data_IF_883628877856
#
_entry.id   IF_883628877856
#
_cell.length_a   1.000
_cell.length_b   1.000
_cell.length_c   1.000
_cell.angle_alpha   90.00
_cell.angle_beta   90.00
_cell.angle_gamma   90.00
#
_symmetry.space_group_name_H-M   'P 1'
#
loop_
_entity.id
_entity.type
_entity.pdbx_description
1 polymer ?
#
# COMPACT_ATOMS: atom_id res chain seq x y z
N UNK A 1 -38.53 7.86 6.61
CA UNK A 1 -37.63 6.46 7.35
C UNK A 1 -36.47 7.09 8.31
N UNK A 2 -35.43 7.76 8.07
CA UNK A 2 -34.06 8.20 8.98
C UNK A 2 -34.27 9.52 9.83
N UNK A 3 -35.32 9.96 9.74
CA UNK A 3 -35.59 11.14 10.66
C UNK A 3 -35.90 10.68 12.07
N UNK A 4 -36.35 9.65 12.48
CA UNK A 4 -35.90 8.80 13.51
C UNK A 4 -34.55 8.89 14.21
N UNK A 5 -33.97 9.13 15.55
CA UNK A 5 -32.80 8.92 16.08
C UNK A 5 -32.26 7.74 16.22
N UNK A 6 -33.79 6.91 16.91
CA UNK A 6 -33.43 5.29 17.26
C UNK A 6 -33.21 4.29 15.64
N UNK A 7 -33.68 4.76 14.74
CA UNK A 7 -34.50 4.30 13.35
C UNK A 7 -32.81 4.20 12.74
N UNK A 8 -32.08 5.83 12.74
CA UNK A 8 -30.87 6.27 12.23
C UNK A 8 -29.76 5.10 12.87
N UNK A 9 -29.93 5.36 14.24
CA UNK A 9 -28.82 4.34 15.22
C UNK A 9 -28.75 2.73 14.73
N UNK A 10 -29.94 1.95 14.66
CA UNK A 10 -30.36 0.73 14.36
C UNK A 10 -30.10 0.68 12.74
N UNK A 11 -30.30 1.35 11.97
CA UNK A 11 -29.64 1.41 10.64
C UNK A 11 -28.06 1.28 10.75
N UNK A 12 -27.38 1.97 11.25
CA UNK A 12 -25.71 2.49 11.00
C UNK A 12 -25.43 1.48 11.30
N UNK A 13 -26.15 1.05 12.68
CA UNK A 13 -25.68 -0.74 13.73
C UNK A 13 -25.44 -1.48 12.41
N UNK A 14 -26.48 -2.01 11.77
CA UNK A 14 -26.68 -3.06 10.53
C UNK A 14 -25.17 -3.12 9.40
N UNK A 15 -24.86 -1.39 9.08
CA UNK A 15 -24.02 -1.06 8.01
C UNK A 15 -22.46 -1.77 9.10
N UNK A 16 -22.50 -1.49 10.13
CA UNK A 16 -21.40 -1.32 11.07
C UNK A 16 -20.97 -2.97 10.80
N UNK A 17 -22.21 -3.28 11.34
CA UNK A 17 -22.00 -5.13 11.72
C UNK A 17 -21.68 -5.65 10.32
N UNK A 18 -22.15 -5.16 8.91
CA UNK A 18 -22.34 -5.97 7.81
C UNK A 18 -20.78 -5.55 7.27
N UNK A 19 -20.26 -4.20 7.65
CA UNK A 19 -18.66 -4.10 7.53
C UNK A 19 -17.23 -5.40 8.30
N UNK A 20 -18.52 -5.49 9.31
CA UNK A 20 -16.95 -6.42 9.74
C UNK A 20 -17.32 -8.16 9.46
N UNK A 21 -18.70 -8.23 9.23
CA UNK A 21 -19.07 -9.73 8.54
C UNK A 21 -18.18 -9.48 7.27
N UNK A 22 -18.53 -8.19 6.45
CA UNK A 22 -17.37 -8.68 5.22
C UNK A 22 -15.76 -8.41 4.82
N UNK A 23 -15.57 -7.77 6.23
CA UNK A 23 -13.98 -7.89 6.57
C UNK A 23 -13.86 -9.74 6.69
N UNK A 24 -14.13 -10.57 7.64
CA UNK A 24 -13.86 -11.27 7.70
C UNK A 24 -14.05 -12.57 6.80
N UNK A 25 -15.27 -12.09 6.10
CA UNK A 25 -15.27 -13.07 4.83
C UNK A 25 -14.17 -12.85 3.43
N UNK A 26 -13.98 -11.24 3.55
CA UNK A 26 -13.18 -10.79 2.59
C UNK A 26 -11.21 -11.84 3.31
N UNK A 27 -10.93 -11.57 4.59
CA UNK A 27 -10.00 -12.67 5.19
C UNK A 27 -10.25 -14.31 4.89
N UNK A 28 -11.19 -14.41 5.26
CA UNK A 28 -11.41 -15.86 5.07
C UNK A 28 -11.08 -16.59 3.47
N UNK A 29 -11.63 -15.53 2.75
CA UNK A 29 -10.64 -15.86 1.01
C UNK A 29 -9.74 -16.53 0.82
N UNK A 30 -8.80 -15.86 1.74
CA UNK A 30 -6.98 -16.30 1.46
C UNK A 30 -6.86 -17.86 1.87
N UNK A 31 -7.31 -17.83 2.41
CA UNK A 31 -7.33 -19.58 3.51
C UNK A 31 -8.13 -20.29 2.46
N UNK A 32 -9.62 -19.94 1.98
CA UNK A 32 -10.61 -20.84 1.87
C UNK A 32 -11.07 -20.70 0.43
N UNK A 33 -10.79 -20.07 -0.47
CA UNK A 33 -10.98 -19.43 -1.73
C UNK A 33 -10.38 -20.41 -2.71
N UNK A 34 -9.70 -20.97 -2.79
CA UNK A 34 -9.34 -22.38 -3.68
C UNK A 34 -10.11 -23.04 -3.73
N UNK A 35 -10.16 -23.74 -2.14
CA UNK A 35 -11.60 -24.89 -2.12
C UNK A 35 -12.86 -24.72 -2.52
N UNK A 36 -13.41 -23.21 -2.60
CA UNK A 36 -14.62 -22.67 -2.50
C UNK A 36 -15.24 -22.23 -3.69
N UNK A 37 -14.07 -22.24 -4.50
CA UNK A 37 -14.32 -21.71 -6.00
C UNK A 37 -14.82 -22.37 -6.61
N UNK A 38 -14.62 -23.55 -6.73
CA UNK A 38 -14.97 -24.77 -7.60
C UNK A 38 -17.15 -25.30 -7.49
N UNK A 39 -17.11 -24.28 -5.95
CA UNK A 39 -18.48 -24.57 -5.77
C UNK A 39 -19.04 -23.52 -5.96
N UNK A 40 -18.20 -22.42 -6.24
CA UNK A 40 -19.13 -20.84 -6.78
C UNK A 40 -19.27 -20.96 -8.08
N UNK A 41 -18.16 -21.59 -8.81
CA UNK A 41 -18.40 -21.40 -10.38
C UNK A 41 -19.39 -22.33 -10.87
N UNK A 42 -20.03 -23.43 -10.37
CA UNK A 42 -21.05 -24.20 -10.61
C UNK A 42 -22.56 -23.10 -11.29
N UNK A 43 -23.12 -23.36 -10.18
CA UNK A 43 -24.34 -22.28 -10.06
C UNK A 43 -24.57 -21.48 -8.76
N UNK A 44 -24.49 -20.19 -9.03
CA UNK A 44 -25.00 -19.31 -7.82
C UNK A 44 -26.09 -19.59 -7.34
N UNK A 45 -27.13 -20.25 -8.16
CA UNK A 45 -27.91 -20.51 -7.20
C UNK A 45 -28.48 -21.55 -6.68
N UNK A 46 -27.65 -22.76 -6.95
CA UNK A 46 -27.17 -23.95 -6.21
C UNK A 46 -26.98 -23.87 -5.12
N UNK A 47 -25.81 -23.00 -5.47
CA UNK A 47 -24.98 -22.44 -3.90
C UNK A 47 -26.09 -21.69 -2.86
N UNK A 48 -26.56 -21.08 -3.47
CA UNK A 48 -27.52 -20.40 -2.05
C UNK A 48 -28.60 -21.18 -1.90
N UNK A 49 -29.46 -21.90 -2.71
CA UNK A 49 -30.49 -22.18 -2.27
C UNK A 49 -30.35 -24.48 -1.51
N UNK A 50 -29.09 -24.65 -2.02
CA UNK A 50 -28.78 -25.94 -1.39
C UNK A 50 -28.07 -26.17 -0.14
N UNK A 51 -28.93 -26.60 0.93
CA UNK A 51 -28.50 -26.39 2.13
C UNK A 51 -27.43 -27.62 2.49
N UNK A 52 -27.37 -28.64 1.42
CA UNK A 52 -26.16 -29.44 1.64
C UNK A 52 -24.35 -29.20 1.27
N UNK A 53 -24.83 -28.09 0.54
CA UNK A 53 -23.54 -27.45 0.32
C UNK A 53 -22.74 -26.69 1.18
N UNK A 54 -21.54 -27.08 1.93
CA UNK A 54 -20.89 -26.46 2.93
C UNK A 54 -19.34 -25.81 2.13
N UNK A 55 -19.53 -24.47 2.50
CA UNK A 55 -18.47 -23.79 2.00
C UNK A 55 -17.24 -23.72 3.00
N UNK A 56 -16.01 -23.46 3.03
CA UNK A 56 -14.94 -23.15 4.14
C UNK A 56 -15.31 -21.97 4.68
N UNK A 57 -15.24 -20.85 3.69
CA UNK A 57 -15.44 -19.56 4.13
C UNK A 57 -16.06 -19.12 5.70
N UNK A 58 -15.51 -18.33 6.69
CA UNK A 58 -16.18 -17.91 7.71
C UNK A 58 -17.42 -17.60 8.00
N UNK A 59 -17.89 -16.92 6.67
CA UNK A 59 -18.90 -15.93 6.42
C UNK A 59 -20.07 -16.74 5.57
N UNK A 60 -19.60 -18.23 5.22
CA UNK A 60 -20.58 -19.25 4.88
C UNK A 60 -20.53 -18.82 3.21
N UNK A 61 -22.13 -19.42 2.62
CA UNK A 61 -22.01 -19.33 1.34
C UNK A 61 -22.10 -17.53 0.89
N UNK A 62 -22.88 -16.71 1.34
CA UNK A 62 -22.96 -15.46 1.52
C UNK A 62 -21.56 -15.18 1.41
N UNK A 63 -20.89 -15.29 2.20
CA UNK A 63 -19.05 -14.73 2.56
C UNK A 63 -18.00 -15.14 1.62
N UNK A 64 -18.69 -16.65 1.35
CA UNK A 64 -17.80 -16.88 0.04
C UNK A 64 -17.84 -16.19 -1.53
N UNK A 65 -19.36 -16.18 -1.26
CA UNK A 65 -19.92 -15.65 -3.02
C UNK A 65 -19.51 -13.82 -2.69
N UNK A 66 -19.34 -13.36 -1.49
CA UNK A 66 -19.59 -11.74 -1.57
C UNK A 66 -17.50 -11.44 -1.92
N UNK A 67 -16.78 -12.52 -1.09
CA UNK A 67 -15.70 -12.31 -1.57
C UNK A 67 -15.23 -12.78 -2.42
N UNK A 68 -15.53 -13.79 -3.52
CA UNK A 68 -15.38 -13.88 -4.67
C UNK A 68 -15.03 -12.90 -5.69
N UNK A 69 -17.18 -12.10 -5.69
CA UNK A 69 -17.19 -11.37 -6.57
C UNK A 69 -16.34 -10.09 -5.97
N UNK A 70 -15.66 -9.33 -5.28
CA UNK A 70 -14.86 -8.91 -5.07
C UNK A 70 -14.24 -9.05 -4.67
N UNK A 71 -12.84 -9.66 -4.69
CA UNK A 71 -11.67 -10.09 -5.11
C UNK A 71 -11.30 -10.09 -6.81
N UNK A 72 -12.27 -11.25 -6.63
CA UNK A 72 -11.90 -12.30 -8.13
C UNK A 72 -12.41 -11.26 -9.15
N UNK A 73 -13.64 -11.06 -9.44
CA UNK A 73 -14.37 -10.57 -10.35
C UNK A 73 -14.56 -8.72 -10.27
N UNK A 74 -14.60 -8.39 -9.53
CA UNK A 74 -14.31 -7.17 -9.36
C UNK A 74 -12.66 -6.31 -9.10
N UNK A 75 -12.49 -6.17 -8.11
CA UNK A 75 -11.39 -4.86 -7.39
C UNK A 75 -10.14 -5.53 -6.82
N UNK A 76 -9.94 -6.61 -6.63
CA UNK A 76 -9.05 -7.31 -5.97
C UNK A 76 -9.07 -6.91 -4.59
N UNK A 77 -7.64 -6.96 -3.97
CA UNK A 77 -7.40 -6.95 -2.73
C UNK A 77 -7.99 -5.21 -2.13
N UNK A 78 -7.76 -4.25 -3.22
CA UNK A 78 -8.23 -3.26 -2.93
C UNK A 78 -10.20 -3.32 -2.32
N UNK A 79 -10.26 -4.05 -2.75
CA UNK A 79 -12.29 -4.66 -1.82
C UNK A 79 -12.13 -4.37 -0.49
N UNK A 80 -11.16 -4.36 0.16
CA UNK A 80 -10.89 -4.12 1.80
C UNK A 80 -11.49 -2.69 1.81
N UNK A 81 -11.30 -1.70 0.97
CA UNK A 81 -11.76 -0.50 1.38
C UNK A 81 -13.08 -0.42 1.61
N UNK A 82 -13.71 -1.54 0.44
CA UNK A 82 -15.65 -1.41 0.52
C UNK A 82 -15.88 -1.10 2.46
N UNK A 83 -15.14 -2.55 2.81
CA UNK A 83 -15.20 -2.53 4.48
C UNK A 83 -15.30 -1.45 5.31
N UNK A 84 -14.34 -0.56 4.80
CA UNK A 84 -13.92 1.22 5.43
C UNK A 84 -15.06 1.65 5.24
N UNK A 85 -15.57 1.88 3.87
CA UNK A 85 -16.43 2.81 3.40
C UNK A 85 -18.04 2.34 3.85
N UNK A 86 -18.25 1.13 4.73
CA UNK A 86 -19.72 0.54 4.84
C UNK A 86 -19.39 1.02 6.35
N UNK A 87 -18.38 0.48 6.83
CA UNK A 87 -18.36 1.44 8.63
C UNK A 87 -18.26 2.68 8.61
N UNK A 88 -17.62 3.36 7.91
CA UNK A 88 -17.89 4.96 8.19
C UNK A 88 -19.12 5.45 7.12
N UNK A 89 -19.88 5.07 6.55
CA UNK A 89 -21.30 5.06 6.27
C UNK A 89 -22.04 4.62 7.14
N UNK A 90 -22.08 3.80 7.71
CA UNK A 90 -22.79 3.40 9.19
C UNK A 90 -22.68 4.25 10.33
N UNK A 91 -21.09 4.81 10.72
CA UNK A 91 -21.07 5.64 11.61
C UNK A 91 -21.70 6.82 10.99
N UNK A 92 -21.78 7.33 9.84
CA UNK A 92 -22.40 8.60 9.81
C UNK A 92 -24.18 8.59 9.78
N UNK A 93 -24.38 7.31 9.24
CA UNK A 93 -26.17 7.15 9.73
C UNK A 93 -26.51 7.25 10.86
N UNK A 94 -25.76 6.62 11.83
CA UNK A 94 -25.73 6.60 13.70
C UNK A 94 -25.49 8.17 14.19
N UNK A 95 -25.30 8.81 13.17
CA UNK A 95 -25.61 10.67 13.73
C UNK A 95 -23.77 11.11 14.25
N UNK A 96 -23.13 10.03 13.78
CA UNK A 96 -21.47 10.89 14.08
C UNK A 96 -21.18 11.56 12.86
N UNK A 97 -20.69 12.61 13.74
CA UNK A 97 -19.94 13.72 12.54
C UNK A 97 -18.96 13.33 12.45
N UNK A 98 -18.74 13.06 10.63
CA UNK A 98 -17.22 12.77 10.25
C UNK A 98 -16.77 13.80 9.78
N UNK A 99 -15.76 14.16 9.88
CA UNK A 99 -15.18 15.53 9.19
C UNK A 99 -15.15 14.86 7.66
N UNK A 100 -14.70 15.80 6.98
CA UNK A 100 -14.82 15.58 5.45
C UNK A 100 -15.67 14.74 4.64
N UNK A 101 -16.40 14.07 5.74
CA UNK A 101 -16.99 12.59 4.97
C UNK A 101 -17.42 13.25 3.64
N UNK A 102 -17.61 13.76 2.28
CA UNK A 102 -17.95 13.62 1.22
C UNK A 102 -16.58 12.71 0.29
N UNK A 103 -15.16 13.89 1.01
CA UNK A 103 -14.07 13.78 0.54
C UNK A 103 -13.52 12.38 0.93
N UNK A 104 -13.73 12.09 1.83
CA UNK A 104 -13.73 10.39 2.18
C UNK A 104 -13.84 9.73 1.52
N UNK A 105 -15.37 9.42 0.94
CA UNK A 105 -15.87 8.33 0.59
C UNK A 105 -15.26 8.69 -0.96
N UNK A 106 -15.32 9.52 -1.53
CA UNK A 106 -14.54 10.14 -3.14
C UNK A 106 -13.01 9.75 -3.04
N UNK A 107 -12.52 9.80 -2.39
CA UNK A 107 -11.05 9.72 -2.37
C UNK A 107 -10.88 7.59 -2.18
N UNK A 108 -12.07 7.42 -1.11
CA UNK A 108 -11.92 5.94 -1.23
C UNK A 108 -12.32 4.85 -2.38
N UNK A 109 -13.35 5.44 -3.03
CA UNK A 109 -13.61 4.70 -4.33
C UNK A 109 -12.31 5.30 -5.53
N UNK A 110 -11.35 6.56 -5.74
CA UNK A 110 -10.61 6.61 -6.07
C UNK A 110 -9.55 5.42 -5.90
N UNK A 111 -9.30 5.40 -4.63
CA UNK A 111 -8.54 4.26 -3.93
C UNK A 111 -8.40 2.96 -4.64
N UNK A 112 -9.53 2.27 -4.01
CA UNK A 112 -9.78 1.03 -4.73
C UNK A 112 -9.69 1.08 -6.11
N UNK A 113 -10.00 2.12 -7.35
CA UNK A 113 -9.91 1.70 -8.61
C UNK A 113 -8.41 1.96 -8.84
N UNK A 114 -7.21 2.59 -8.53
CA UNK A 114 -6.16 2.91 -8.30
C UNK A 114 -4.86 1.82 -8.21
N UNK A 115 -5.75 1.24 -6.40
CA UNK A 115 -4.75 0.21 -6.09
C UNK A 115 -5.15 -1.41 -7.06
N UNK A 116 -6.42 -1.19 -7.63
CA UNK A 116 -6.45 -2.44 -8.39
C UNK A 116 -6.07 -2.43 -9.66
N UNK A 117 -6.01 -1.08 -10.29
CA UNK A 117 -4.97 -1.03 -11.56
C UNK A 117 -3.62 -1.50 -11.16
N UNK A 118 -3.03 -0.73 -10.33
CA UNK A 118 -1.72 -0.86 -9.64
C UNK A 118 -1.01 -2.56 -9.30
N UNK A 119 -2.17 -3.51 -8.69
CA UNK A 119 -2.05 -4.63 -8.57
C UNK A 119 -2.24 -5.65 -9.60
N UNK A 120 -3.14 -5.14 -10.49
CA UNK A 120 -3.08 -5.42 -11.99
C UNK A 120 -2.11 -5.76 -12.38
N UNK A 121 -1.25 -4.44 -12.73
CA UNK A 121 -0.42 -4.04 -13.64
C UNK A 121 1.23 -4.91 -12.96
N UNK A 122 1.02 -5.14 -11.31
CA UNK A 122 2.11 -5.94 -11.01
C UNK A 122 2.32 -7.14 -10.73
N UNK A 123 0.77 -7.80 -11.17
CA UNK A 123 0.89 -9.38 -10.72
C UNK A 123 0.40 -9.65 -12.75
N UNK A 124 0.15 -8.60 -13.25
CA UNK A 124 0.25 -8.98 -14.74
C UNK A 124 1.49 -9.95 -15.09
N UNK A 125 2.89 -9.69 -14.72
CA UNK A 125 3.72 -10.27 -14.86
C UNK A 125 4.71 -11.22 -13.42
N UNK A 126 3.59 -11.62 -13.14
CA UNK A 126 3.77 -12.60 -11.75
C UNK A 126 2.80 -14.09 -12.06
N UNK A 127 2.60 -14.78 -11.31
CA UNK A 127 2.62 -16.40 -11.39
C UNK A 127 1.23 -15.87 -10.54
N UNK A 128 -0.53 -16.11 -10.79
CA UNK A 128 -0.97 -16.06 -9.53
C UNK A 128 -1.69 -17.10 -9.38
N UNK A 129 -2.40 -17.86 -8.13
CA UNK A 129 -3.01 -18.69 -7.66
C UNK A 129 -4.50 -18.17 -8.28
N UNK A 130 -5.49 -18.80 -7.72
CA UNK A 130 -6.68 -18.51 -7.19
C UNK A 130 -7.12 -17.28 -6.82
N UNK A 131 -6.26 -16.63 -6.17
CA UNK A 131 -6.21 -15.21 -6.36
C UNK A 131 -6.04 -14.23 -7.42
N UNK A 132 -7.02 -13.13 -7.49
CA UNK A 132 -6.77 -12.25 -8.56
C UNK A 132 -6.68 -10.82 -7.34
N UNK A 133 -5.21 -10.60 -7.55
CA UNK A 133 -4.84 -9.37 -6.41
C UNK A 133 -5.45 -8.26 -7.34
N UNK A 134 -5.06 -7.41 -8.21
CA UNK A 134 -6.16 -6.20 -9.09
C UNK A 134 -7.63 -6.84 -8.86
N UNK A 135 -7.84 -7.78 -9.24
CA UNK A 135 -9.35 -8.44 -9.74
C UNK A 135 -9.46 -8.44 -11.11
N UNK A 136 -10.36 -8.64 -11.68
CA UNK A 136 -11.24 -8.48 -13.04
C UNK A 136 -10.73 -7.01 -13.32
N UNK A 137 -11.25 -6.35 -12.84
CA UNK A 137 -11.19 -4.54 -13.39
C UNK A 137 -9.06 -4.49 -13.41
N UNK A 138 -8.88 -4.77 -12.58
CA UNK A 138 -7.71 -4.29 -12.82
C UNK A 138 -6.78 -5.07 -13.79
N UNK A 139 -6.92 -6.42 -13.93
CA UNK A 139 -6.61 -7.13 -15.13
C UNK A 139 -6.90 -6.66 -16.38
N UNK A 140 -8.03 -6.27 -16.75
CA UNK A 140 -8.70 -6.06 -17.97
C UNK A 140 -8.41 -4.97 -18.39
N UNK A 141 -7.97 -3.88 -17.65
CA UNK A 141 -7.95 -2.24 -17.71
C UNK A 141 -6.21 -2.20 -17.92
N UNK A 142 -5.41 -3.14 -17.11
CA UNK A 142 -4.19 -2.92 -17.09
C UNK A 142 -3.59 -3.67 -19.08
N UNK A 143 -4.40 -4.73 -18.99
CA UNK A 143 -3.84 -5.23 -19.96
C UNK A 143 -4.29 -4.07 -21.68
N UNK A 144 -6.17 -3.55 -21.67
CA UNK A 144 -6.31 -2.60 -22.51
C UNK A 144 -5.24 -1.70 -22.46
N UNK A 145 -4.79 -0.93 -21.62
CA UNK A 145 -3.54 -0.13 -21.27
C UNK A 145 -2.51 -0.42 -21.85
N UNK A 146 -1.80 -1.43 -21.21
CA UNK A 146 -0.31 -2.38 -22.20
C UNK A 146 -0.53 -2.31 -23.74
N UNK A 147 -1.73 -2.37 -24.47
CA UNK A 147 -2.38 -2.78 -25.51
C UNK A 147 -2.26 -1.30 -26.36
N UNK A 148 -2.43 -0.56 -25.26
CA UNK A 148 -2.72 0.99 -26.42
C UNK A 148 -1.82 1.51 -26.21
N UNK A 149 -0.76 2.27 -24.65
CA UNK A 149 -0.03 2.69 -24.72
C UNK A 149 1.41 2.00 -24.34
N UNK A 150 1.84 0.67 -24.22
CA UNK A 150 2.76 -0.04 -23.92
C UNK A 150 2.70 -0.20 -22.04
N UNK A 151 3.53 -1.17 -21.88
CA UNK A 151 3.81 -1.53 -20.59
C UNK A 151 4.59 -0.27 -20.16
N UNK A 152 5.36 0.62 -20.49
CA UNK A 152 6.34 1.63 -20.28
C UNK A 152 5.16 2.78 -19.93
N UNK A 153 4.20 2.80 -21.06
CA UNK A 153 3.72 4.17 -20.83
C UNK A 153 2.18 3.78 -20.23
N UNK A 154 1.65 2.44 -19.13
CA UNK A 154 0.99 2.20 -18.45
C UNK A 154 1.78 2.72 -16.91
N UNK A 155 2.81 2.02 -16.99
CA UNK A 155 3.89 2.62 -15.60
C UNK A 155 3.83 3.79 -15.31
N UNK A 156 4.26 4.89 -16.63
CA UNK A 156 4.42 6.27 -16.25
C UNK A 156 2.63 7.19 -15.84
N UNK A 157 1.69 6.69 -16.39
CA UNK A 157 0.55 6.61 -15.99
C UNK A 157 0.30 6.52 -14.92
N UNK A 158 0.57 5.60 -13.67
CA UNK A 158 -0.04 4.74 -12.61
C UNK A 158 1.04 5.56 -11.65
N UNK A 159 1.78 6.32 -12.09
CA UNK A 159 3.03 7.30 -11.18
C UNK A 159 2.29 8.32 -10.80
N UNK A 160 1.86 8.97 -12.42
CA UNK A 160 1.56 10.62 -12.42
C UNK A 160 0.22 10.55 -11.27
N UNK A 161 -0.26 9.58 -12.13
CA UNK A 161 -2.12 9.68 -11.52
C UNK A 161 -1.61 9.02 -9.88
N UNK A 162 -0.67 8.55 -9.44
CA UNK A 162 -0.57 8.75 -7.70
C UNK A 162 -0.60 10.06 -7.46
N UNK A 163 0.75 10.74 -7.73
CA UNK A 163 1.14 11.52 -7.51
C UNK A 163 -0.48 12.64 -7.45
N UNK A 164 -1.23 12.42 -8.43
CA UNK A 164 -2.40 13.35 -8.67
C UNK A 164 -2.98 13.05 -7.50
N UNK A 165 -3.33 11.79 -6.90
CA UNK A 165 -4.17 11.11 -6.00
C UNK A 165 -3.52 11.82 -4.52
N UNK A 166 -2.44 11.96 -4.26
CA UNK A 166 -1.73 12.34 -2.88
C UNK A 166 -2.29 13.87 -3.08
N UNK A 167 -1.74 14.86 -4.20
CA UNK A 167 -1.57 16.41 -4.15
C UNK A 167 -3.37 16.40 -3.37
N UNK A 168 -4.42 15.94 -4.77
CA UNK A 168 -5.77 16.34 -4.50
C UNK A 168 -6.87 15.92 -3.11
N UNK A 169 -5.95 14.62 -3.16
CA UNK A 169 -6.25 13.55 -1.94
C UNK A 169 -6.90 13.75 -0.60
N UNK A 170 -4.82 14.09 -0.04
CA UNK A 170 -4.18 14.85 1.04
C UNK A 170 -3.50 15.76 1.19
N UNK A 171 -4.38 16.57 1.72
CA UNK A 171 -3.80 18.33 1.92
C UNK A 171 -2.93 18.06 2.51
N UNK A 172 -1.80 17.38 3.13
CA UNK A 172 -0.50 17.30 3.94
C UNK A 172 0.48 16.40 3.42
N UNK A 173 0.06 15.08 3.01
CA UNK A 173 0.77 13.94 2.72
C UNK A 173 1.64 14.32 0.94
N UNK A 174 1.20 15.40 0.33
CA UNK A 174 1.95 15.72 -0.14
C UNK A 174 3.25 16.90 0.15
N UNK A 175 2.89 17.76 0.80
CA UNK A 175 4.15 18.14 1.60
C UNK A 175 4.55 17.58 2.68
N UNK A 176 4.19 16.43 3.17
CA UNK A 176 5.52 15.55 3.87
C UNK A 176 6.22 14.86 3.10
N UNK A 177 5.63 14.14 2.25
CA UNK A 177 6.08 13.42 1.17
C UNK A 177 6.96 14.22 0.39
N UNK A 178 7.49 15.75 0.79
CA UNK A 178 8.58 16.61 -0.40
C UNK A 178 9.23 17.08 1.04
N UNK A 179 8.64 17.56 1.90
CA UNK A 179 9.86 17.00 2.67
C UNK A 179 10.82 15.92 3.53
N UNK A 180 10.07 14.95 3.77
CA UNK A 180 10.92 13.78 3.44
C UNK A 180 12.32 13.09 2.59
N UNK A 181 11.45 13.45 1.01
CA UNK A 181 12.43 13.55 0.18
C UNK A 181 13.64 14.64 0.42
N UNK A 182 13.51 15.56 0.43
CA UNK A 182 14.43 16.52 0.54
C UNK A 182 15.49 16.34 1.95
N UNK A 183 14.45 15.93 3.17
CA UNK A 183 15.58 15.69 4.46
C UNK A 183 16.46 14.72 4.12
N UNK A 184 15.84 13.49 2.91
CA UNK A 184 16.70 12.37 2.87
C UNK A 184 17.73 12.78 2.05
N UNK A 185 17.78 13.61 0.77
CA UNK A 185 19.07 13.92 0.29
C UNK A 185 19.75 14.99 0.98
N UNK A 186 19.26 15.90 1.79
CA UNK A 186 20.49 16.77 2.76
C UNK A 186 21.17 15.81 3.96
N UNK A 187 20.47 14.95 4.22
CA UNK A 187 21.11 14.41 5.19
C UNK A 187 22.16 13.42 4.73
N UNK A 188 21.77 13.09 3.15
CA UNK A 188 22.98 12.32 2.32
C UNK A 188 24.01 13.00 1.76
N UNK A 189 23.75 14.10 1.38
CA UNK A 189 24.92 15.24 1.45
C UNK A 189 25.85 15.31 2.89
N UNK A 190 25.37 16.13 3.63
CA UNK A 190 25.92 16.26 5.29
C UNK A 190 26.90 14.83 5.21
N UNK A 191 26.41 13.35 5.13
CA UNK A 191 26.91 12.39 5.27
C UNK A 191 27.96 12.46 4.63
N UNK A 192 27.93 12.89 3.41
CA UNK A 192 29.20 12.95 1.94
C UNK A 192 30.15 14.13 2.52
N UNK A 193 29.92 14.91 3.26
CA UNK A 193 30.34 16.11 3.17
C UNK A 193 31.92 15.63 5.03
N UNK A 194 30.64 15.38 5.65
CA UNK A 194 31.77 14.54 7.08
C UNK A 194 32.53 13.49 6.63
N UNK A 195 32.38 12.38 5.68
CA UNK A 195 33.20 11.77 5.17
C UNK A 195 34.49 12.41 4.88
N UNK A 196 34.12 13.74 3.85
CA UNK A 196 35.27 13.79 3.20
C UNK A 196 36.01 14.80 3.96
N UNK A 197 36.10 15.98 5.39
CA UNK A 197 36.15 16.22 6.01
C UNK A 197 37.49 15.14 6.89
N UNK A 198 36.29 14.17 6.85
CA UNK A 198 37.30 13.02 7.80
C UNK A 198 38.22 12.68 7.08
N UNK A 199 38.41 12.23 5.99
CA UNK A 199 39.20 12.10 4.83
C UNK A 199 40.73 12.74 5.44
N UNK A 200 40.18 14.04 4.87
CA UNK A 200 41.01 15.05 5.13
C UNK A 200 42.11 15.02 6.49
N UNK A 201 41.16 14.84 7.64
CA UNK A 201 41.74 15.00 8.94
C UNK A 201 42.50 13.81 8.94
N UNK A 202 42.04 12.40 7.98
CA UNK A 202 43.27 11.13 8.21
C UNK A 202 44.20 11.40 7.67
N UNK A 203 44.38 12.39 6.66
CA UNK A 203 45.26 12.12 5.47
C UNK A 203 46.34 13.20 6.44
N UNK A 204 45.88 14.37 6.72
CA UNK A 204 46.71 15.31 7.60
C UNK A 204 47.30 14.74 8.84
N UNK A 205 46.78 14.30 9.82
CA UNK A 205 47.45 13.39 10.73
C UNK A 205 48.22 12.33 10.13
N UNK A 206 48.29 11.45 8.93
CA UNK A 206 49.19 10.42 8.26
C UNK A 206 50.60 11.56 8.05
N UNK A 207 49.57 12.32 7.45
CA UNK A 207 51.41 13.43 7.34
C UNK A 207 52.14 13.87 8.32
N UNK A 208 51.65 14.16 9.38
CA UNK A 208 52.15 14.75 10.58
C UNK A 208 52.94 13.74 11.40
N UNK A 209 52.46 12.05 11.35
CA UNK A 209 53.07 11.65 11.70
C UNK A 209 54.18 10.63 10.77
N UNK A 210 54.30 10.84 9.89
CA UNK A 210 54.83 10.62 8.54
C UNK A 210 56.41 11.89 8.46
N UNK A 211 55.94 13.36 8.85
CA UNK A 211 57.09 14.18 8.95
C UNK A 211 57.83 13.69 10.73
N UNK A 212 57.34 13.03 11.82
CA UNK A 212 57.54 12.75 12.93
C UNK A 212 58.47 11.78 12.89
N UNK A 213 58.51 10.93 12.08
CA UNK A 213 59.37 9.69 11.69
C UNK A 213 60.93 9.98 10.79
N UNK A 214 60.52 11.35 10.31
CA UNK A 214 61.91 11.98 9.23
C UNK A 214 62.75 12.47 10.17
N UNK A 215 62.02 12.93 11.33
CA UNK A 215 62.98 13.78 12.12
C UNK A 215 64.14 13.17 13.01
N UNK A 216 64.35 12.03 13.43
CA UNK A 216 65.20 11.92 14.90
C UNK A 216 66.94 11.28 14.08
N UNK A 217 67.26 11.13 12.86
CA UNK A 217 68.40 10.37 12.52
C UNK A 217 69.87 12.12 12.39
N UNK A 218 69.60 13.14 12.34
CA UNK A 218 70.41 13.88 11.65
C UNK A 218 70.85 15.13 13.06
N UNK A 219 70.81 14.42 14.08
CA UNK A 219 70.91 15.58 15.32
C UNK A 219 71.72 14.23 16.44
N UNK A 220 71.76 12.99 16.43
CA UNK A 220 72.46 12.18 16.98
C UNK A 220 73.99 12.06 16.32
N UNK A 221 74.19 12.25 15.20
CA UNK A 221 75.41 12.17 14.42
C UNK A 221 76.68 13.49 14.58
N UNK A 222 76.06 14.59 15.26
CA UNK A 222 76.79 15.70 15.14
C UNK A 222 77.25 15.44 17.02
N UNK A 223 76.64 15.51 18.06
CA UNK A 223 77.32 15.21 19.03
C UNK A 223 77.99 14.13 19.74
N UNK A 224 78.61 13.05 18.84
CA UNK A 224 79.72 11.97 18.60
C UNK A 224 80.94 12.52 18.19
N UNK A 225 81.19 13.45 17.61
CA UNK A 225 82.56 14.21 17.06
C UNK A 225 82.95 15.32 17.74
N UNK A 226 82.65 15.64 19.07
CA UNK A 226 83.25 16.36 19.76
C UNK A 226 83.44 16.10 21.17
N UNK A 227 84.49 14.83 21.19
CA UNK A 227 85.25 14.93 22.73
C UNK A 227 86.73 14.74 22.20
#
# INVERSE_FOLDING_TARGET
FLKDPRTRVVVGLIFMLFSIYLLVSLVGFFFTGGMDQSLIDKETRELMTNPDIVVGNPGRKLGAFLSDLLINRWFGISSFIFCYLLFIIGLRIAGRNIKKFGKKIIISFVLIIWCSLLLGYIFTFLPTGYVFPGGAHGYFVCFWLNSFIGEIGSFFLLIVSFAAILFFGFENAFNKCVTMIKNYFARRAQLKEERALAREAALARKREEMAKTEEPEDLQEKEEDID
#
